data_IF_979088234011
#
_entry.id   IF_979088234011
#
_cell.length_a   1.000
_cell.length_b   1.000
_cell.length_c   1.000
_cell.angle_alpha   90.00
_cell.angle_beta   90.00
_cell.angle_gamma   90.00
#
_symmetry.space_group_name_H-M   'P 1'
#
loop_
_entity.id
_entity.type
_entity.pdbx_description
1 polymer ?
#
# COMPACT_ATOMS: atom_id res chain seq x y z
N UNK A 1 62.84 -35.23 38.28
CA UNK A 1 61.69 -35.24 37.60
C UNK A 1 61.11 -33.66 36.50
N UNK A 2 61.03 -33.86 35.12
CA UNK A 2 60.16 -32.65 34.53
C UNK A 2 58.96 -32.74 34.32
N UNK A 3 58.10 -32.34 34.36
CA UNK A 3 56.87 -32.18 34.27
C UNK A 3 56.57 -31.54 32.87
N UNK A 4 56.47 -32.18 31.48
CA UNK A 4 55.79 -31.93 30.49
C UNK A 4 54.22 -31.08 30.56
N UNK A 5 53.92 -30.08 30.92
CA UNK A 5 52.43 -29.78 30.86
C UNK A 5 51.92 -29.58 29.20
N UNK A 6 50.57 -30.41 28.58
CA UNK A 6 50.67 -29.99 27.57
C UNK A 6 48.96 -29.10 27.44
N UNK A 7 49.50 -28.22 27.14
CA UNK A 7 48.56 -27.04 26.42
C UNK A 7 47.35 -27.38 25.29
N UNK A 8 46.26 -27.79 26.06
CA UNK A 8 45.27 -28.30 24.85
C UNK A 8 44.75 -27.29 24.53
N UNK A 9 44.98 -26.24 23.28
CA UNK A 9 43.97 -25.24 22.74
C UNK A 9 42.72 -25.93 22.24
N UNK A 10 41.57 -25.30 22.38
CA UNK A 10 40.55 -26.01 21.85
C UNK A 10 39.84 -24.84 20.74
N UNK A 11 40.30 -24.86 19.73
CA UNK A 11 40.26 -24.43 18.37
C UNK A 11 37.86 -24.38 18.66
N UNK A 12 37.42 -22.88 18.85
CA UNK A 12 36.06 -23.08 18.47
C UNK A 12 35.66 -22.64 17.28
N UNK A 13 35.60 -23.42 16.46
CA UNK A 13 35.01 -23.06 14.81
C UNK A 13 33.53 -22.70 14.88
N UNK A 14 33.70 -21.25 14.65
CA UNK A 14 32.54 -20.56 14.69
C UNK A 14 31.65 -21.37 13.10
N UNK A 15 30.86 -22.27 13.08
CA UNK A 15 30.12 -22.17 11.82
C UNK A 15 28.89 -21.05 11.56
N UNK A 16 29.42 -20.02 10.68
CA UNK A 16 28.26 -18.91 10.59
C UNK A 16 27.46 -19.92 9.51
N UNK A 17 26.28 -20.36 9.44
CA UNK A 17 25.13 -20.92 8.47
C UNK A 17 25.12 -19.88 8.46
N UNK A 18 25.40 -19.66 6.82
CA UNK A 18 24.54 -18.71 5.97
C UNK A 18 23.01 -18.89 5.58
N UNK A 19 22.08 -18.46 6.51
CA UNK A 19 20.68 -18.95 6.48
C UNK A 19 20.29 -18.40 4.68
N UNK A 20 20.47 -19.03 3.91
CA UNK A 20 19.73 -18.67 3.18
C UNK A 20 18.29 -17.90 3.18
N UNK A 21 18.20 -16.87 2.97
CA UNK A 21 17.26 -16.29 3.08
C UNK A 21 15.81 -16.83 2.30
N UNK A 22 15.03 -17.19 2.76
CA UNK A 22 13.67 -17.82 2.45
C UNK A 22 13.38 -17.31 1.51
N UNK A 23 13.25 -17.58 0.16
CA UNK A 23 12.66 -16.92 -0.83
C UNK A 23 11.06 -16.70 -0.48
N UNK A 24 10.31 -15.53 -0.40
CA UNK A 24 9.19 -15.43 0.45
C UNK A 24 8.08 -16.45 -0.78
N UNK A 25 7.16 -17.28 -0.65
CA UNK A 25 5.93 -17.46 -1.83
C UNK A 25 4.88 -16.75 -1.40
N UNK A 26 4.28 -15.94 -2.24
CA UNK A 26 3.03 -15.38 -2.00
C UNK A 26 2.06 -16.01 -3.34
N UNK A 27 0.89 -16.69 -3.33
CA UNK A 27 0.03 -17.15 -4.11
C UNK A 27 -1.21 -16.60 -3.65
N UNK A 28 -2.43 -17.03 -4.40
CA UNK A 28 -3.95 -16.95 -4.68
C UNK A 28 -4.65 -18.28 -3.88
N UNK A 29 -5.27 -18.54 -3.21
CA UNK A 29 -6.01 -19.08 -3.05
C UNK A 29 -7.74 -19.00 -2.53
N UNK A 30 -8.21 -19.19 -3.78
CA UNK A 30 -9.65 -18.54 -3.89
C UNK A 30 -9.83 -17.03 -3.43
N UNK A 31 -10.45 -16.39 -2.54
CA UNK A 31 -10.12 -15.67 -2.60
C UNK A 31 -9.16 -14.66 -1.56
N UNK A 32 -8.10 -15.51 -1.55
CA UNK A 32 -7.41 -15.02 0.14
C UNK A 32 -5.81 -15.05 -0.93
N UNK A 33 -5.35 -13.94 0.18
CA UNK A 33 -3.68 -14.58 -0.32
C UNK A 33 -3.21 -15.21 0.76
N UNK A 34 -2.03 -16.55 0.42
CA UNK A 34 -1.51 -16.78 0.97
C UNK A 34 -0.08 -16.59 0.93
N UNK A 35 0.85 -16.45 1.78
CA UNK A 35 2.05 -15.76 2.47
C UNK A 35 2.37 -17.15 2.70
N UNK A 36 3.90 -17.53 2.78
CA UNK A 36 4.81 -19.03 2.91
C UNK A 36 3.52 -19.86 4.08
N UNK A 37 2.32 -20.67 3.13
CA UNK A 37 1.42 -21.53 3.52
C UNK A 37 0.67 -21.06 4.45
N UNK A 38 0.50 -19.01 4.89
CA UNK A 38 -0.48 -18.72 5.60
C UNK A 38 -1.73 -17.67 5.37
N UNK A 39 -3.15 -17.72 5.64
CA UNK A 39 -3.43 -16.92 5.32
C UNK A 39 -3.10 -15.24 5.55
N UNK A 40 -3.08 -14.44 4.59
CA UNK A 40 -2.55 -13.04 4.82
C UNK A 40 -3.47 -11.96 5.04
N UNK A 41 -3.85 -11.25 5.89
CA UNK A 41 -4.70 -10.69 5.96
C UNK A 41 -4.26 -8.41 5.95
N UNK A 42 -4.21 -7.74 4.87
CA UNK A 42 -3.54 -6.68 4.72
C UNK A 42 -3.63 -5.81 5.61
N UNK A 43 -3.05 -5.65 6.87
CA UNK A 43 -3.40 -4.45 7.54
C UNK A 43 -2.50 -2.99 6.99
N UNK A 44 -2.54 -2.57 6.07
CA UNK A 44 -1.76 -1.68 5.69
C UNK A 44 -2.00 -0.16 5.65
N UNK A 45 -0.92 0.35 4.65
CA UNK A 45 -0.85 1.64 4.41
C UNK A 45 -0.24 2.30 3.28
N UNK A 46 -0.74 3.20 2.75
CA UNK A 46 -0.39 3.52 1.86
C UNK A 46 0.73 4.83 2.52
N UNK A 47 1.89 4.30 1.18
CA UNK A 47 2.95 5.11 2.01
C UNK A 47 4.07 6.01 1.05
N UNK A 48 3.86 7.30 0.99
CA UNK A 48 4.64 8.02 0.10
C UNK A 48 5.01 9.46 0.94
N UNK A 49 6.40 9.04 1.62
CA UNK A 49 7.01 9.76 2.43
C UNK A 49 7.98 11.11 1.94
N UNK A 50 7.53 12.60 1.80
CA UNK A 50 8.09 13.56 1.02
C UNK A 50 8.28 14.59 2.17
N UNK A 51 9.39 15.03 2.36
CA UNK A 51 9.79 16.00 3.43
C UNK A 51 8.73 17.00 3.45
N UNK A 52 8.91 17.93 4.66
CA UNK A 52 8.24 19.06 4.69
C UNK A 52 9.30 20.17 3.51
N UNK A 53 9.16 20.97 3.29
CA UNK A 53 9.41 21.76 2.01
C UNK A 53 10.38 21.50 1.03
N UNK A 54 10.12 19.92 0.57
CA UNK A 54 10.35 19.25 -1.06
C UNK A 54 9.23 18.45 -1.39
N UNK A 55 9.36 18.45 -2.76
CA UNK A 55 8.48 17.63 -3.72
C UNK A 55 8.66 16.44 -3.92
N UNK A 56 10.10 15.11 -3.59
CA UNK A 56 10.77 14.78 -3.82
C UNK A 56 10.31 13.34 -2.89
N UNK A 57 9.98 12.39 -3.05
CA UNK A 57 10.08 11.61 -2.16
C UNK A 57 11.03 11.06 -1.44
N UNK A 58 11.63 10.77 -0.27
CA UNK A 58 13.00 10.92 0.34
C UNK A 58 12.91 9.44 1.89
N UNK A 59 13.17 8.52 1.74
CA UNK A 59 13.22 7.68 2.86
C UNK A 59 14.25 8.10 4.10
N UNK A 60 14.76 9.20 4.14
CA UNK A 60 15.62 9.50 5.03
C UNK A 60 15.28 9.05 7.07
N UNK A 61 13.88 9.17 6.98
CA UNK A 61 13.03 8.98 7.84
C UNK A 61 12.72 7.83 8.18
N UNK A 62 12.91 6.48 7.57
CA UNK A 62 12.50 5.62 6.97
C UNK A 62 12.33 4.68 8.48
N UNK A 63 13.62 5.08 9.12
CA UNK A 63 13.33 3.97 10.99
C UNK A 63 12.49 4.47 11.91
N UNK A 64 12.08 5.69 11.87
CA UNK A 64 11.14 6.38 12.71
C UNK A 64 9.66 6.28 11.82
N UNK A 65 9.35 6.54 10.80
CA UNK A 65 8.49 5.48 9.78
C UNK A 65 8.23 4.21 10.28
N UNK A 66 8.87 3.27 10.37
CA UNK A 66 9.06 1.80 10.55
C UNK A 66 8.61 1.69 11.76
N UNK A 67 9.35 2.44 12.69
CA UNK A 67 8.46 2.13 14.33
C UNK A 67 7.10 2.22 14.44
N UNK A 68 6.95 3.71 14.19
CA UNK A 68 5.74 3.92 14.06
C UNK A 68 4.56 2.82 13.38
N UNK A 69 4.67 2.35 12.66
CA UNK A 69 3.73 1.20 11.79
C UNK A 69 3.58 -0.23 12.18
N UNK A 70 5.25 -0.11 13.03
CA UNK A 70 4.61 -1.66 13.36
C UNK A 70 4.41 -1.14 15.24
N UNK A 71 3.95 0.01 15.77
CA UNK A 71 3.85 0.00 16.89
C UNK A 71 2.20 0.14 16.55
N UNK A 72 1.40 0.88 15.62
CA UNK A 72 0.34 0.71 14.51
C UNK A 72 -0.39 -0.59 14.52
N UNK A 73 0.72 -1.95 14.75
CA UNK A 73 0.14 -2.99 13.97
C UNK A 73 0.33 -3.08 12.66
N UNK A 74 0.94 -2.71 11.84
CA UNK A 74 0.89 -2.63 10.24
C UNK A 74 1.47 -3.23 9.87
N UNK A 75 1.68 -4.14 9.00
CA UNK A 75 2.06 -5.08 8.17
C UNK A 75 2.37 -5.31 6.70
N UNK A 76 1.66 -4.33 6.05
CA UNK A 76 1.80 -4.03 4.73
C UNK A 76 2.12 -2.05 3.96
N UNK A 77 3.05 -2.21 3.67
CA UNK A 77 3.34 -0.93 2.87
C UNK A 77 2.47 -0.80 1.39
N UNK A 78 1.88 -0.48 0.66
CA UNK A 78 1.64 0.04 -0.60
C UNK A 78 2.52 1.78 -1.10
N UNK A 79 3.67 1.44 -1.83
CA UNK A 79 4.30 2.17 -2.25
C UNK A 79 3.61 2.94 -4.21
N UNK A 80 3.65 3.95 -4.44
CA UNK A 80 3.08 4.61 -6.07
C UNK A 80 3.90 4.13 -7.01
N UNK A 81 5.30 4.00 -6.37
CA UNK A 81 6.38 3.83 -7.43
C UNK A 81 7.29 2.97 -6.57
N UNK A 82 8.48 2.26 -7.13
CA UNK A 82 9.46 1.19 -6.78
C UNK A 82 10.29 1.91 -5.96
N UNK A 83 10.86 0.91 -4.82
CA UNK A 83 11.84 1.50 -4.06
C UNK A 83 13.09 0.58 -5.04
N UNK A 84 13.97 1.47 -5.01
CA UNK A 84 15.20 1.13 -5.72
C UNK A 84 16.26 1.08 -5.02
N UNK A 85 16.22 0.67 -3.54
CA UNK A 85 17.14 1.17 -3.06
C UNK A 85 17.11 -0.37 -1.59
N UNK A 86 18.06 -1.23 -1.49
CA UNK A 86 18.38 -2.23 -1.50
C UNK A 86 18.27 -2.23 0.50
N UNK A 87 18.91 -1.21 1.12
CA UNK A 87 19.20 -1.23 2.43
C UNK A 87 17.43 -0.42 2.76
N UNK A 88 16.65 0.01 1.89
CA UNK A 88 15.08 0.60 2.56
C UNK A 88 14.66 -0.88 2.09
N UNK A 89 14.50 -1.32 1.72
CA UNK A 89 13.86 -2.75 1.21
C UNK A 89 14.33 -3.97 2.28
N UNK A 90 15.26 -3.83 2.80
CA UNK A 90 15.99 -4.93 4.25
C UNK A 90 15.64 -4.72 5.21
N UNK A 91 15.56 -2.99 5.38
CA UNK A 91 14.87 -2.44 6.36
C UNK A 91 13.03 -2.50 7.01
N UNK A 92 12.38 -3.15 5.72
CA UNK A 92 11.19 -2.79 5.54
C UNK A 92 10.78 -4.44 5.97
N UNK A 93 11.62 -5.18 5.51
CA UNK A 93 12.08 -6.61 5.45
C UNK A 93 12.12 -7.08 7.12
N UNK A 94 12.75 -6.41 7.90
CA UNK A 94 13.41 -6.68 9.64
C UNK A 94 12.09 -5.83 10.10
N UNK A 95 11.82 -5.14 10.01
CA UNK A 95 10.47 -4.51 10.44
C UNK A 95 9.26 -5.70 10.51
N UNK A 96 9.22 -6.82 9.57
CA UNK A 96 8.20 -7.53 9.65
C UNK A 96 7.31 -7.05 8.52
N UNK A 97 7.22 -6.14 7.94
CA UNK A 97 6.36 -5.13 7.00
C UNK A 97 6.66 -5.58 5.65
N UNK A 98 5.38 -5.77 4.38
CA UNK A 98 5.25 -6.66 3.33
C UNK A 98 5.40 -5.05 2.17
N UNK A 99 5.43 -4.88 1.38
CA UNK A 99 5.66 -4.31 0.03
C UNK A 99 4.76 -4.58 -0.63
N UNK A 100 4.00 -3.59 -0.99
CA UNK A 100 3.09 -3.98 -2.36
C UNK A 100 3.92 -2.87 -3.79
N UNK A 101 4.60 -2.94 -4.16
CA UNK A 101 4.79 -2.14 -5.24
C UNK A 101 4.24 -1.83 -6.14
N UNK A 102 3.98 -0.48 -6.66
CA UNK A 102 3.38 -0.01 -7.34
C UNK A 102 4.17 0.49 -8.59
N UNK A 103 3.95 0.25 -9.90
CA UNK A 103 4.32 1.17 -11.29
C UNK A 103 3.48 1.63 -12.07
N UNK A 104 4.14 3.07 -12.69
CA UNK A 104 3.44 3.60 -13.26
C UNK A 104 3.26 3.33 -15.11
N UNK A 105 2.74 4.06 -15.63
CA UNK A 105 2.55 4.35 -17.63
C UNK A 105 3.14 5.43 -17.81
N UNK A 106 4.19 5.34 -18.47
CA UNK A 106 5.18 6.52 -19.45
C UNK A 106 5.75 6.98 -18.48
N UNK A 107 6.32 6.63 -17.62
CA UNK A 107 7.19 7.66 -16.57
C UNK A 107 8.85 7.96 -17.02
N UNK A 108 8.96 8.21 -18.13
CA UNK A 108 10.37 8.30 -18.75
C UNK A 108 11.49 7.30 -18.82
N UNK A 109 10.82 6.23 -18.86
CA UNK A 109 11.90 4.98 -18.75
C UNK A 109 12.09 4.11 -17.59
N UNK A 110 12.19 4.71 -16.42
CA UNK A 110 12.36 4.42 -14.83
C UNK A 110 10.88 3.82 -14.61
N UNK A 111 11.09 2.29 -14.49
CA UNK A 111 10.44 1.56 -14.32
C UNK A 111 9.04 1.38 -14.33
N UNK A 112 8.91 1.67 -15.62
CA UNK A 112 7.79 2.17 -16.13
C UNK A 112 7.20 0.75 -17.20
N UNK A 113 5.88 1.32 -17.46
CA UNK A 113 5.02 -0.03 -17.50
C UNK A 113 4.84 0.06 -19.06
N UNK A 114 5.19 1.55 -19.91
CA UNK A 114 5.34 1.82 -21.03
C UNK A 114 6.41 1.27 -22.16
N UNK A 115 7.48 1.49 -21.32
CA UNK A 115 8.99 0.87 -21.86
C UNK A 115 9.40 -0.16 -21.46
N UNK A 116 8.68 -1.33 -20.76
CA UNK A 116 8.73 -2.17 -20.18
C UNK A 116 9.90 -2.33 -19.27
N UNK A 117 10.26 -1.10 -18.57
CA UNK A 117 11.94 -1.46 -17.76
C UNK A 117 10.94 -1.79 -16.66
N UNK A 118 10.46 -1.48 -16.13
CA UNK A 118 9.76 -2.13 -14.96
C UNK A 118 10.28 -3.93 -14.70
N UNK A 119 10.25 -4.64 -15.60
CA UNK A 119 10.83 -6.25 -15.53
C UNK A 119 12.32 -6.10 -15.24
N UNK A 120 12.97 -4.64 -15.51
CA UNK A 120 14.22 -5.27 -14.71
C UNK A 120 14.43 -5.11 -13.29
N UNK A 121 13.36 -4.11 -12.60
CA UNK A 121 13.16 -4.34 -11.27
C UNK A 121 12.85 -5.74 -11.01
N UNK A 122 11.28 -6.04 -11.31
CA UNK A 122 10.73 -7.15 -11.24
C UNK A 122 11.94 -8.53 -10.99
N UNK A 123 13.34 -8.48 -12.54
CA UNK A 123 13.50 -9.27 -11.99
C UNK A 123 15.05 -9.48 -11.02
N UNK A 124 15.16 -7.71 -10.47
CA UNK A 124 16.38 -7.51 -9.77
C UNK A 124 15.62 -8.08 -7.96
N UNK A 125 14.45 -8.11 -8.22
CA UNK A 125 13.81 -8.01 -7.11
C UNK A 125 12.55 -9.19 -6.31
N UNK A 126 12.71 -9.90 -6.85
CA UNK A 126 11.49 -10.88 -6.83
C UNK A 126 11.43 -12.21 -5.87
N UNK A 127 13.23 -11.98 -5.47
CA UNK A 127 13.60 -12.89 -4.53
C UNK A 127 13.52 -12.26 -3.20
N UNK A 128 13.09 -10.81 -3.21
CA UNK A 128 13.17 -10.19 -1.83
C UNK A 128 12.10 -10.58 -1.18
N UNK A 129 12.62 -10.96 0.42
CA UNK A 129 11.30 -11.47 1.29
C UNK A 129 10.45 -10.30 1.59
N UNK A 130 10.55 -8.87 1.63
CA UNK A 130 9.50 -7.73 1.48
C UNK A 130 8.31 -7.80 0.80
N UNK A 131 8.67 -8.57 -0.54
CA UNK A 131 8.01 -7.95 -1.68
C UNK A 131 6.20 -9.02 -1.01
N UNK A 132 5.45 -8.22 -1.55
CA UNK A 132 4.08 -9.01 -1.42
C UNK A 132 3.49 -9.31 -2.77
N UNK A 133 3.42 -8.25 -3.30
CA UNK A 133 3.19 -8.53 -4.81
C UNK A 133 3.42 -7.31 -5.55
N UNK A 134 3.14 -7.43 -7.17
CA UNK A 134 3.18 -6.31 -7.91
C UNK A 134 1.91 -5.61 -8.51
N UNK A 135 2.10 -4.80 -8.38
CA UNK A 135 1.00 -3.35 -8.82
C UNK A 135 0.69 -2.48 -10.02
N UNK A 136 0.10 -2.76 -10.75
CA UNK A 136 0.63 -1.98 -12.15
C UNK A 136 -0.37 -1.29 -12.14
N UNK A 137 -0.26 0.67 -12.11
CA UNK A 137 -1.14 1.51 -12.47
C UNK A 137 -1.79 1.65 -11.00
N UNK A 138 -2.29 3.17 -10.52
CA UNK A 138 -3.28 3.65 -10.14
C UNK A 138 -4.14 4.29 -10.67
N UNK A 139 -5.95 3.94 -10.35
CA UNK A 139 -7.13 4.75 -10.64
C UNK A 139 -6.65 5.01 -12.58
N UNK A 140 -6.20 4.59 -13.35
CA UNK A 140 -6.00 4.64 -14.60
C UNK A 140 -7.05 4.56 -16.07
N UNK A 141 -8.34 3.62 -15.08
CA UNK A 141 -9.34 3.43 -15.42
C UNK A 141 -9.85 4.87 -15.82
N UNK A 142 -9.94 6.48 -14.43
CA UNK A 142 -10.28 7.69 -14.83
C UNK A 142 -9.63 8.64 -15.76
N UNK A 143 -8.40 8.22 -16.52
CA UNK A 143 -7.48 9.03 -17.04
C UNK A 143 -7.17 8.28 -18.62
N UNK A 144 -8.16 8.00 -19.77
CA UNK A 144 -8.43 7.56 -20.98
C UNK A 144 -7.79 8.58 -21.77
N UNK A 145 -7.29 9.45 -21.23
CA UNK A 145 -6.11 10.67 -22.24
C UNK A 145 -5.10 10.57 -22.13
N UNK A 146 -4.64 9.69 -20.92
CA UNK A 146 -3.06 9.31 -21.10
C UNK A 146 -3.10 7.64 -22.59
N UNK A 147 -3.71 6.96 -22.86
CA UNK A 147 -4.04 6.20 -23.46
C UNK A 147 -4.48 6.56 -25.09
N UNK A 148 -4.33 7.78 -25.42
CA UNK A 148 -4.87 7.74 -26.70
C UNK A 148 -6.67 7.87 -26.80
N UNK A 149 -7.05 8.80 -25.75
CA UNK A 149 -8.36 8.64 -25.09
C UNK A 149 -9.17 7.44 -25.40
N UNK A 150 -8.54 6.34 -25.57
CA UNK A 150 -9.37 5.21 -25.07
C UNK A 150 -8.89 4.29 -24.27
N UNK A 151 -9.63 4.04 -23.14
CA UNK A 151 -9.15 3.45 -22.11
C UNK A 151 -8.79 1.46 -21.89
N UNK A 152 -9.17 1.16 -23.26
CA UNK A 152 -8.99 -0.08 -23.52
C UNK A 152 -7.62 -0.34 -23.76
N UNK A 153 -6.90 0.70 -23.99
CA UNK A 153 -5.36 0.50 -24.34
C UNK A 153 -4.49 0.36 -22.87
N UNK A 154 -5.32 1.12 -22.32
CA UNK A 154 -5.01 0.59 -20.76
C UNK A 154 -5.13 -1.17 -20.28
N UNK A 155 -6.56 -1.61 -20.58
CA UNK A 155 -6.38 -2.72 -19.87
C UNK A 155 -6.11 -3.54 -21.17
N UNK A 156 -5.61 -3.56 -22.15
CA UNK A 156 -4.75 -4.00 -23.11
C UNK A 156 -3.31 -4.25 -22.66
N UNK A 157 -2.92 -2.78 -22.07
CA UNK A 157 -1.55 -2.75 -21.60
C UNK A 157 -1.17 -3.70 -20.44
N UNK A 158 -2.04 -3.27 -19.15
CA UNK A 158 -2.34 -4.23 -18.31
C UNK A 158 -2.58 -5.83 -18.25
N UNK A 159 -3.28 -6.16 -19.35
CA UNK A 159 -3.30 -7.88 -19.41
C UNK A 159 -2.00 -8.63 -19.45
N UNK A 160 -1.19 -7.64 -20.77
CA UNK A 160 -0.13 -7.76 -21.31
C UNK A 160 1.21 -7.59 -20.63
N UNK A 161 1.21 -6.89 -19.63
CA UNK A 161 2.22 -6.88 -18.76
C UNK A 161 2.14 -7.87 -17.60
N UNK A 162 0.98 -7.67 -16.92
CA UNK A 162 0.89 -8.82 -16.29
C UNK A 162 1.44 -10.42 -16.63
N UNK A 163 0.85 -10.52 -17.66
CA UNK A 163 1.47 -11.95 -18.11
C UNK A 163 3.31 -11.97 -18.46
N UNK A 164 3.76 -10.62 -18.91
CA UNK A 164 4.92 -10.70 -18.78
C UNK A 164 5.65 -10.84 -17.21
N UNK A 165 5.21 -10.17 -16.38
CA UNK A 165 5.79 -10.23 -14.77
C UNK A 165 5.71 -12.40 -14.34
N UNK A 166 4.31 -12.62 -15.07
CA UNK A 166 4.10 -13.83 -14.08
C UNK A 166 5.18 -14.92 -14.77
N UNK A 167 6.00 -14.71 -16.01
CA UNK A 167 6.83 -15.57 -16.89
C UNK A 167 8.20 -15.35 -16.18
N UNK A 168 8.38 -13.97 -15.07
CA UNK A 168 9.28 -13.82 -14.60
C UNK A 168 9.69 -14.34 -13.13
N UNK A 169 8.31 -14.20 -12.46
CA UNK A 169 8.13 -14.11 -11.37
C UNK A 169 6.81 -15.10 -11.13
N UNK A 170 7.13 -16.19 -10.63
CA UNK A 170 5.96 -17.10 -10.43
C UNK A 170 5.60 -17.41 -8.61
N UNK A 171 6.49 -16.89 -7.98
CA UNK A 171 6.35 -16.26 -6.55
C UNK A 171 5.36 -15.20 -5.95
N UNK A 172 5.15 -14.29 -6.56
CA UNK A 172 4.33 -13.13 -6.33
C UNK A 172 3.40 -12.67 -7.41
N UNK A 173 2.00 -12.55 -6.67
CA UNK A 173 0.70 -12.53 -7.45
C UNK A 173 0.83 -11.06 -8.55
N UNK A 174 0.22 -10.66 -8.96
CA UNK A 174 -0.04 -9.48 -9.92
C UNK A 174 -1.46 -8.62 -9.84
N UNK A 175 -1.27 -7.24 -9.29
CA UNK A 175 -2.16 -6.63 -8.51
C UNK A 175 -2.62 -5.08 -9.44
N UNK A 176 -3.69 -4.71 -9.62
CA UNK A 176 -3.81 -3.26 -10.28
C UNK A 176 -4.61 -2.46 -9.05
N UNK A 177 -4.45 -1.00 -8.89
CA UNK A 177 -5.36 -0.50 -8.24
C UNK A 177 -6.37 0.50 -8.78
N UNK A 178 -7.23 -0.54 -8.97
CA UNK A 178 -8.70 0.44 -10.15
C UNK A 178 -9.34 1.72 -8.90
N UNK A 179 -9.98 2.30 -10.40
CA UNK A 179 -10.67 3.55 -9.58
C UNK A 179 -12.18 2.63 -9.26
N UNK A 180 -12.52 2.59 -8.22
CA UNK A 180 -13.83 2.24 -7.44
C UNK A 180 -13.96 0.22 -8.02
N UNK A 181 -14.92 0.01 -8.20
CA UNK A 181 -15.14 -1.37 -8.77
C UNK A 181 -14.76 -1.82 -10.35
N UNK A 182 -14.38 -2.59 -11.05
CA UNK A 182 -14.27 -2.76 -12.36
C UNK A 182 -15.17 -3.95 -12.94
N UNK A 183 -15.46 -3.47 -14.40
CA UNK A 183 -16.98 -4.26 -14.71
C UNK A 183 -16.53 -5.44 -15.52
N UNK A 184 -17.47 -6.39 -15.27
CA UNK A 184 -17.48 -7.50 -15.73
C UNK A 184 -16.71 -7.85 -16.82
N UNK A 185 -16.51 -6.95 -17.86
CA UNK A 185 -15.79 -6.86 -19.00
C UNK A 185 -14.16 -6.83 -18.74
N UNK A 186 -13.80 -5.68 -17.64
CA UNK A 186 -12.74 -5.26 -17.80
C UNK A 186 -12.03 -6.98 -16.76
N UNK A 187 -12.77 -7.22 -15.87
CA UNK A 187 -12.46 -8.50 -14.89
C UNK A 187 -11.81 -9.72 -16.17
N UNK A 188 -13.00 -9.71 -17.28
CA UNK A 188 -12.63 -11.21 -18.33
C UNK A 188 -11.86 -10.92 -19.04
N UNK A 189 -11.33 -9.37 -19.50
CA UNK A 189 -10.68 -9.19 -20.23
C UNK A 189 -8.98 -9.02 -19.85
N UNK A 190 -8.98 -9.09 -18.19
CA UNK A 190 -7.71 -9.22 -17.54
C UNK A 190 -7.85 -10.35 -16.47
N UNK A 191 -7.70 -11.30 -17.24
CA UNK A 191 -7.73 -12.74 -16.56
C UNK A 191 -5.99 -12.91 -15.42
N UNK A 192 -5.23 -12.20 -15.92
CA UNK A 192 -3.77 -12.57 -15.46
C UNK A 192 -3.73 -11.62 -13.76
N UNK A 193 -4.33 -10.81 -13.67
CA UNK A 193 -4.45 -9.94 -12.66
C UNK A 193 -5.03 -11.05 -11.78
N UNK A 194 -4.42 -11.50 -10.37
CA UNK A 194 -4.62 -12.36 -9.51
C UNK A 194 -5.30 -11.56 -8.78
N UNK A 195 -4.99 -10.47 -8.02
CA UNK A 195 -5.57 -10.01 -7.02
C UNK A 195 -6.22 -8.11 -7.35
N UNK A 196 -7.48 -7.65 -6.89
CA UNK A 196 -7.57 -6.58 -7.37
C UNK A 196 -7.92 -5.24 -6.43
N UNK A 197 -6.87 -4.58 -6.54
CA UNK A 197 -7.06 -3.12 -5.83
C UNK A 197 -8.17 -2.58 -6.30
N UNK A 198 -9.16 -1.53 -5.27
CA UNK A 198 -9.75 -0.56 -5.21
C UNK A 198 -9.55 0.37 -4.71
N UNK A 199 -9.28 1.53 -5.24
CA UNK A 199 -9.72 2.83 -4.64
C UNK A 199 -11.09 3.47 -4.40
N UNK A 200 -11.36 3.27 -3.19
CA UNK A 200 -12.72 3.54 -2.24
C UNK A 200 -12.91 4.74 -1.84
N UNK A 201 -13.07 5.78 -2.11
CA UNK A 201 -13.54 7.14 -1.26
C UNK A 201 -15.34 7.45 -0.94
N UNK A 202 -15.89 6.21 -0.69
CA UNK A 202 -17.43 6.31 -0.40
C UNK A 202 -18.04 7.06 1.32
N UNK A 203 -16.59 7.30 1.26
CA UNK A 203 -16.91 8.31 3.42
C UNK A 203 -16.75 7.29 4.39
N UNK A 204 -18.47 6.93 4.97
CA UNK A 204 -18.76 6.00 5.13
C UNK A 204 -19.03 4.51 5.11
N UNK A 205 -19.17 4.98 3.77
CA UNK A 205 -19.58 3.58 2.84
C UNK A 205 -19.11 2.74 2.05
N UNK A 206 -17.56 2.56 2.60
CA UNK A 206 -16.59 1.95 1.87
C UNK A 206 -16.91 0.44 1.16
N UNK A 207 -17.41 0.00 2.35
CA UNK A 207 -18.10 -1.52 2.12
C UNK A 207 -19.11 -1.86 1.12
N UNK A 208 -20.15 -0.92 0.46
CA UNK A 208 -21.36 -1.09 -0.02
C UNK A 208 -20.92 -1.57 -1.20
N UNK A 209 -19.35 -1.64 -1.85
CA UNK A 209 -18.83 -2.13 -2.77
C UNK A 209 -19.21 -3.96 -2.57
N UNK A 210 -19.00 -4.56 -1.96
CA UNK A 210 -18.58 -5.68 -1.57
C UNK A 210 -19.46 -6.75 -2.10
N UNK A 211 -20.84 -6.55 -1.98
CA UNK A 211 -21.85 -7.43 -1.95
C UNK A 211 -21.74 -7.68 -3.68
N UNK A 212 -21.54 -6.26 -4.81
CA UNK A 212 -21.04 -6.25 -5.87
C UNK A 212 -20.15 -7.05 -6.38
N UNK A 213 -18.79 -7.11 -5.68
CA UNK A 213 -17.86 -8.04 -5.67
C UNK A 213 -17.86 -9.06 -6.03
N UNK A 214 -18.64 -9.82 -4.81
CA UNK A 214 -18.67 -11.03 -5.00
C UNK A 214 -19.92 -11.71 -5.74
N UNK A 215 -21.07 -11.10 -6.49
CA UNK A 215 -21.73 -11.58 -7.84
C UNK A 215 -20.46 -11.43 -9.03
N UNK A 216 -19.78 -10.16 -9.13
CA UNK A 216 -18.50 -10.16 -10.05
C UNK A 216 -17.47 -10.93 -10.46
N UNK A 217 -16.60 -11.49 -8.96
CA UNK A 217 -15.85 -12.02 -8.88
C UNK A 217 -15.33 -12.91 -8.48
N UNK A 218 -14.58 -14.12 -8.28
CA UNK A 218 -14.21 -14.97 -7.07
C UNK A 218 -12.29 -14.54 -6.73
N UNK A 219 -12.02 -13.63 -7.15
CA UNK A 219 -10.47 -13.34 -7.15
C UNK A 219 -10.43 -12.45 -5.93
N UNK A 220 -9.35 -12.43 -5.12
CA UNK A 220 -9.14 -11.68 -4.21
C UNK A 220 -9.56 -10.34 -4.34
N UNK A 221 -9.93 -9.44 -3.83
CA UNK A 221 -10.07 -7.92 -3.18
C UNK A 221 -9.74 -7.49 -2.44
N UNK A 222 -8.93 -6.73 -2.36
CA UNK A 222 -8.54 -5.23 -1.23
C UNK A 222 -8.16 -3.77 -1.03
N UNK A 223 -8.58 -3.26 -0.67
CA UNK A 223 -8.94 -1.70 -0.72
C UNK A 223 -7.81 -1.26 -0.99
N UNK A 224 -7.17 -0.58 -2.18
CA UNK A 224 -6.03 -0.36 -2.44
C UNK A 224 -5.34 1.47 -1.89
N UNK A 225 -7.04 2.09 -1.81
CA UNK A 225 -7.14 3.46 -0.82
C UNK A 225 -8.45 2.85 -0.43
N UNK A 226 -8.80 3.62 0.83
CA UNK A 226 -9.92 3.89 2.15
C UNK A 226 -9.63 5.04 2.78
N UNK A 227 -10.13 5.83 3.03
CA UNK A 227 -9.72 6.90 4.38
C UNK A 227 -10.44 8.28 4.28
N UNK A 228 -9.86 9.00 5.32
CA UNK A 228 -10.40 10.02 5.33
C UNK A 228 -9.32 11.06 6.12
N UNK A 229 -9.33 12.75 5.46
CA UNK A 229 -9.16 13.67 6.21
C UNK A 229 -9.04 14.12 7.62
N UNK A 230 -8.24 14.96 7.88
CA UNK A 230 -8.63 15.45 9.49
C UNK A 230 -8.89 17.04 9.05
N UNK A 231 -9.62 17.55 8.06
CA UNK A 231 -9.34 19.00 7.71
C UNK A 231 -11.50 19.05 7.54
N UNK A 232 -11.83 19.86 8.13
CA UNK A 232 -13.48 20.18 7.83
C UNK A 232 -13.26 21.26 6.94
N UNK A 233 -13.90 21.55 5.38
CA UNK A 233 -14.14 22.49 5.12
C UNK A 233 -15.46 23.09 5.38
N UNK A 234 -16.51 22.82 6.04
CA UNK A 234 -17.58 23.05 6.75
C UNK A 234 -18.36 22.37 7.95
N UNK A 235 -18.74 23.47 8.61
CA UNK A 235 -19.04 22.66 10.29
C UNK A 235 -20.17 21.66 9.71
N UNK A 236 -19.98 20.18 10.19
CA UNK A 236 -21.14 19.28 9.41
C UNK A 236 -21.00 17.68 11.10
N UNK A 237 -22.59 17.38 10.96
CA UNK A 237 -22.30 16.53 11.92
C UNK A 237 -22.07 16.74 13.46
N UNK A 238 -22.08 18.23 13.92
CA UNK A 238 -21.35 18.09 15.02
C UNK A 238 -19.74 18.33 15.25
N UNK A 239 -19.18 18.20 13.90
CA UNK A 239 -17.98 18.03 14.15
C UNK A 239 -17.74 20.02 13.40
N UNK A 240 -16.36 20.91 14.10
CA UNK A 240 -15.96 22.08 13.62
C UNK A 240 -15.30 22.11 12.44
N UNK A 241 -15.48 22.87 11.72
CA UNK A 241 -14.79 23.15 10.44
C UNK A 241 -13.53 23.48 10.51
N UNK A 242 -12.44 23.58 9.92
CA UNK A 242 -10.79 23.38 10.37
C UNK A 242 -10.21 22.31 10.53
N UNK A 243 -9.14 22.09 10.84
CA UNK A 243 -8.45 20.96 11.52
C UNK A 243 -9.37 20.50 12.71
N UNK A 244 -9.94 18.90 12.57
CA UNK A 244 -10.59 17.93 13.11
C UNK A 244 -10.08 16.79 13.13
N UNK A 245 -9.13 16.50 13.99
CA UNK A 245 -8.60 15.03 13.78
C UNK A 245 -9.66 13.70 14.78
N UNK A 246 -10.86 14.30 15.30
CA UNK A 246 -11.76 13.34 15.68
C UNK A 246 -12.66 13.23 14.45
N UNK A 247 -13.08 13.95 13.97
CA UNK A 247 -13.41 13.76 12.55
C UNK A 247 -13.10 12.81 11.69
N UNK A 248 -11.66 12.92 11.48
CA UNK A 248 -10.67 11.64 11.02
C UNK A 248 -10.66 10.07 12.09
N UNK A 249 -10.47 9.87 12.95
CA UNK A 249 -10.75 9.22 13.98
C UNK A 249 -11.88 8.68 13.96
N UNK A 250 -13.20 9.32 14.07
CA UNK A 250 -14.61 8.26 13.86
C UNK A 250 -14.64 7.81 12.54
N UNK A 251 -14.48 8.85 11.45
CA UNK A 251 -14.34 7.91 10.04
C UNK A 251 -13.48 6.61 9.71
N UNK A 252 -12.33 6.53 10.15
CA UNK A 252 -11.36 5.61 9.90
C UNK A 252 -12.11 4.91 10.64
N UNK A 253 -12.25 4.97 12.36
CA UNK A 253 -13.16 3.30 12.85
C UNK A 253 -14.37 2.52 12.09
N UNK A 254 -14.94 4.08 11.62
CA UNK A 254 -16.06 3.35 10.46
C UNK A 254 -15.96 2.79 9.63
N UNK A 255 -14.85 2.86 8.57
CA UNK A 255 -14.37 2.52 7.48
C UNK A 255 -13.51 1.09 7.79
N UNK A 256 -12.50 0.93 8.84
CA UNK A 256 -11.82 -0.24 9.29
C UNK A 256 -12.99 -1.04 10.02
N UNK A 257 -13.99 -0.86 10.47
CA UNK A 257 -15.06 -1.62 10.98
C UNK A 257 -15.94 -2.40 9.99
N UNK A 258 -16.40 -1.92 8.96
CA UNK A 258 -16.62 -2.28 7.58
C UNK A 258 -15.82 -3.07 6.49
N UNK A 259 -15.22 -2.70 6.36
CA UNK A 259 -13.94 -3.64 5.47
C UNK A 259 -13.58 -4.73 6.62
N UNK A 260 -13.55 -5.08 7.49
CA UNK A 260 -13.07 -5.96 8.55
C UNK A 260 -14.08 -6.87 9.21
N UNK A 261 -15.67 -6.43 8.31
CA UNK A 261 -16.63 -7.23 8.74
C UNK A 261 -16.88 -8.47 7.79
N UNK A 262 -16.07 -8.35 6.84
CA UNK A 262 -15.87 -9.38 6.12
C UNK A 262 -14.61 -9.70 5.08
N UNK A 263 -14.41 -10.61 6.08
CA UNK A 263 -12.84 -11.35 5.71
C UNK A 263 -13.09 -12.39 4.75
N UNK A 264 -13.30 -13.01 4.67
CA UNK A 264 -13.76 -14.30 3.69
C UNK A 264 -13.67 -13.62 2.07
N UNK A 265 -13.99 -12.09 2.25
CA UNK A 265 -14.30 -11.79 0.64
C UNK A 265 -13.09 -10.66 0.79
N UNK A 266 -12.36 -9.82 1.79
CA UNK A 266 -11.54 -8.48 1.69
C UNK A 266 -10.58 -9.04 1.81
N UNK A 267 -9.68 -9.08 1.14
CA UNK A 267 -8.12 -9.46 1.86
C UNK A 267 -7.50 -8.28 2.70
N UNK A 268 -8.03 -7.29 2.87
CA UNK A 268 -7.39 -6.20 3.96
C UNK A 268 -7.99 -4.84 3.52
N UNK A 269 -6.95 -3.83 3.24
CA UNK A 269 -6.95 -2.25 3.27
C UNK A 269 -5.61 -1.89 3.36
N UNK A 270 -5.01 -1.01 2.46
CA UNK A 270 -3.97 -0.14 2.89
C UNK A 270 -4.23 1.66 2.93
N UNK A 271 -4.97 1.80 4.24
CA UNK A 271 -5.60 3.10 4.33
C UNK A 271 -4.66 4.13 3.60
N UNK A 272 -5.31 5.15 3.33
CA UNK A 272 -4.40 6.34 2.89
C UNK A 272 -5.12 7.45 3.53
N UNK A 273 -3.84 7.90 4.32
CA UNK A 273 -2.53 7.61 3.89
C UNK A 273 -1.67 7.79 5.52
N UNK A 274 -0.57 7.38 5.61
CA UNK A 274 0.70 6.97 6.90
C UNK A 274 1.12 8.74 7.26
N UNK A 275 1.33 9.63 6.52
CA UNK A 275 1.90 10.58 6.64
C UNK A 275 1.13 11.90 6.25
N UNK A 276 0.82 13.41 6.57
CA UNK A 276 0.36 14.36 5.83
C UNK A 276 1.79 14.75 4.23
N UNK A 277 0.55 15.23 3.74
CA UNK A 277 1.23 15.00 2.11
C UNK A 277 1.38 17.03 2.23
N UNK A 278 2.55 17.32 2.48
CA UNK A 278 2.21 19.12 2.44
C UNK A 278 2.79 19.54 0.98
N UNK A 279 3.13 18.15 -0.14
CA UNK A 279 3.54 18.54 -1.53
C UNK A 279 2.73 18.36 -2.62
N UNK A 280 1.24 17.56 -1.51
CA UNK A 280 -0.01 17.67 -2.59
C UNK A 280 -0.56 18.79 -3.04
N UNK A 281 -0.44 19.86 -2.19
CA UNK A 281 -1.46 21.45 -2.65
C UNK A 281 -0.14 22.53 -2.19
N UNK A 282 -0.85 23.91 -3.17
CA UNK A 282 0.04 25.15 -3.03
C UNK A 282 1.67 24.82 -2.50
N UNK A 283 1.77 25.09 -1.71
CA UNK A 283 3.43 25.27 -0.95
C UNK A 283 4.08 24.05 -0.24
N UNK A 284 5.06 23.47 -0.16
CA UNK A 284 5.15 22.32 0.55
C UNK A 284 5.81 22.65 1.98
N UNK A 285 6.02 23.75 2.27
CA UNK A 285 6.90 23.98 3.47
C UNK A 285 5.65 24.33 4.83
N UNK A 286 4.37 24.45 4.05
CA UNK A 286 3.11 24.99 4.94
C UNK A 286 1.73 24.21 4.48
N UNK A 287 1.06 23.73 5.16
CA UNK A 287 0.23 22.67 4.92
C UNK A 287 -1.04 23.17 4.41
N UNK A 288 -1.63 23.01 3.23
CA UNK A 288 -2.52 23.91 2.35
C UNK A 288 -3.54 23.11 2.12
N UNK A 289 -4.95 23.85 2.31
CA UNK A 289 -6.67 23.25 1.47
C UNK A 289 -6.57 22.63 0.41
N UNK A 290 -6.65 21.85 -0.21
CA UNK A 290 -6.99 21.56 -1.76
C UNK A 290 -6.39 20.11 -2.00
N UNK A 291 -6.10 19.75 -3.47
CA UNK A 291 -5.52 18.87 -3.65
C UNK A 291 -5.76 18.72 -5.20
N UNK A 292 -5.56 17.24 -5.93
CA UNK A 292 -5.50 16.80 -7.12
C UNK A 292 -6.85 16.49 -7.52
N UNK A 293 -7.99 16.11 -6.36
CA UNK A 293 -8.96 15.08 -6.33
C UNK A 293 -10.39 16.16 -6.02
N UNK A 294 -10.42 16.75 -6.84
CA UNK A 294 -11.79 17.71 -6.46
C UNK A 294 -12.95 16.82 -6.42
N UNK A 295 -13.97 17.16 -5.38
CA UNK A 295 -15.14 16.27 -4.84
C UNK A 295 -14.67 15.34 -4.76
N UNK A 296 -13.81 14.72 -3.79
CA UNK A 296 -13.08 13.71 -3.44
C UNK A 296 -13.91 13.30 -1.57
N UNK A 297 -14.23 12.51 -0.64
CA UNK A 297 -15.53 12.43 0.04
C UNK A 297 -13.21 12.42 1.19
N UNK A 298 -13.87 13.41 2.07
CA UNK A 298 -13.45 14.06 3.26
C UNK A 298 -14.06 13.81 4.59
N UNK A 299 -14.04 13.84 5.35
CA UNK A 299 -14.77 13.33 6.93
C UNK A 299 -15.24 15.08 7.53
N UNK A 300 -16.59 14.21 7.57
CA UNK A 300 -17.60 13.85 6.93
C UNK A 300 -17.73 14.75 5.67
N UNK A 301 -18.06 13.35 3.98
CA UNK A 301 -18.08 13.76 3.16
C UNK A 301 -18.52 15.71 2.83
N UNK A 302 -17.69 16.47 2.30
CA UNK A 302 -17.47 17.86 2.20
C UNK A 302 -16.94 18.07 1.11
N UNK A 303 -16.70 17.49 0.25
CA UNK A 303 -16.84 17.84 -1.42
C UNK A 303 -15.25 18.50 -2.19
N UNK A 304 -14.45 18.46 -0.83
CA UNK A 304 -13.16 18.95 -0.39
C UNK A 304 -12.09 18.15 -0.65
N UNK A 305 -11.07 18.37 -1.17
CA UNK A 305 -9.88 17.10 -1.72
C UNK A 305 -9.22 16.98 -0.21
N UNK A 306 -8.35 18.13 0.56
CA UNK A 306 -7.71 18.57 1.51
C UNK A 306 -6.84 17.03 1.66
N UNK A 307 -5.97 17.13 0.89
CA UNK A 307 -4.80 15.80 0.02
C UNK A 307 -4.03 16.14 1.23
N UNK A 308 -3.72 17.20 2.08
CA UNK A 308 -2.60 17.25 3.02
C UNK A 308 -2.57 16.92 4.22
N UNK A 309 -4.22 16.68 4.57
CA UNK A 309 -4.62 16.27 6.15
C UNK A 309 -4.64 14.88 5.87
N UNK A 310 -4.48 13.39 4.85
CA UNK A 310 -4.92 12.84 4.97
C UNK A 310 -3.62 11.49 5.94
N UNK A 311 -2.87 12.03 6.52
CA UNK A 311 -1.70 11.50 7.46
C UNK A 311 -2.30 11.00 8.80
N UNK A 312 -1.84 9.67 9.07
CA UNK A 312 -2.57 9.44 10.80
C UNK A 312 -1.52 9.65 11.42
N UNK A 313 -0.21 10.30 10.77
CA UNK A 313 0.42 11.15 11.54
C UNK A 313 0.89 12.19 10.98
N UNK A 314 1.34 13.38 11.35
CA UNK A 314 1.34 14.97 10.57
C UNK A 314 2.99 14.46 10.08
N UNK A 315 3.20 15.59 9.51
CA UNK A 315 4.37 15.84 8.87
C UNK A 315 6.08 15.49 9.67
N UNK A 316 5.78 16.17 10.78
CA UNK A 316 6.40 16.07 11.90
C UNK A 316 6.76 14.26 12.65
N UNK A 317 5.81 13.44 12.40
CA UNK A 317 5.48 12.03 12.49
C UNK A 317 4.75 11.80 14.03
N UNK A 318 3.86 13.28 14.46
CA UNK A 318 2.92 12.92 15.93
C UNK A 318 1.81 12.39 15.52
N UNK A 319 1.47 11.57 16.23
CA UNK A 319 1.00 11.09 16.17
C UNK A 319 -0.80 11.74 16.12
N UNK A 320 -1.84 11.21 15.15
CA UNK A 320 -2.95 12.04 15.09
C UNK A 320 -3.96 11.01 15.93
N UNK A 321 -5.07 11.34 16.34
CA UNK A 321 -6.29 10.62 16.96
C UNK A 321 -6.61 9.12 16.12
N UNK A 322 -6.38 9.12 14.83
CA UNK A 322 -6.97 8.42 13.76
C UNK A 322 -5.74 7.09 13.87
N UNK A 323 -4.34 7.75 14.25
CA UNK A 323 -3.13 6.29 14.75
C UNK A 323 -3.46 5.55 15.92
N UNK A 324 -4.52 6.27 16.65
CA UNK A 324 -4.82 5.08 17.94
C UNK A 324 -5.74 4.16 17.79
N UNK A 325 -6.62 4.58 17.00
CA UNK A 325 -7.83 3.66 16.00
C UNK A 325 -7.76 2.98 15.38
N UNK A 326 -6.55 3.04 14.40
CA UNK A 326 -5.77 2.23 13.55
C UNK A 326 -5.20 1.11 14.14
N UNK A 327 -4.53 1.69 15.45
CA UNK A 327 -3.62 0.63 16.27
C UNK A 327 -4.40 -0.31 16.98
N UNK A 328 -5.57 0.38 17.72
CA UNK A 328 -6.60 -0.92 18.15
C UNK A 328 -7.35 -1.79 17.38
N UNK A 329 -7.68 -1.30 16.15
CA UNK A 329 -8.27 -2.07 15.24
C UNK A 329 -7.37 -3.54 14.57
N UNK A 330 -6.38 -3.18 14.28
CA UNK A 330 -4.78 -3.73 13.69
C UNK A 330 -4.62 -4.99 14.57
N UNK A 331 -4.31 -4.50 15.92
CA UNK A 331 -3.94 -5.53 16.81
C UNK A 331 -5.22 -5.93 17.10
N UNK A 332 -6.36 -5.75 16.94
CA UNK A 332 -7.57 -6.82 17.67
C UNK A 332 -7.37 -8.14 16.49
N UNK A 333 -7.35 -7.83 15.47
CA UNK A 333 -6.99 -8.62 13.70
C UNK A 333 -6.25 -9.33 14.13
N UNK A 334 -4.96 -10.10 14.82
CA UNK A 334 -4.49 -11.05 15.39
C UNK A 334 -5.02 -12.67 15.51
#
# INVERSE_FOLDING_TARGET
MKYFSTLFVLVVVFLFACEKTKTNIVRVEAQKIIVNDHPYLIKGMCYHPVPKGSNERSFDSIDQDLSLMVEAGINTIRVYAPIDDLVVLNKIHAAGIKLIVGFGYNQGGIFDIASGSLLDYVTKYKTHPAILFWELGNEYNYHPEWFDGDINNWYTALEKTAKMIHALDSNHPVSTAHGEIPTQEVLKENPSIDVWGVNVYRWDLPGSLIPEWETRSSKPLYFSEAGADSYMAIEKDGYAAGENQKAQADATETILNQLFEHPEIVSGVTLFSFTDGWWKAGNPNQQDIGGWAPNSSGVPYDGAPNEEYWGIVDIERNKKEAFFVLQKKYKQLN
#
